data_IF_385447442475
#
_entry.id   IF_385447442475
#
_cell.length_a   1.000
_cell.length_b   1.000
_cell.length_c   1.000
_cell.angle_alpha   90.00
_cell.angle_beta   90.00
_cell.angle_gamma   90.00
#
_symmetry.space_group_name_H-M   'P 1'
#
loop_
_entity.id
_entity.type
_entity.pdbx_description
1 polymer ?
#
# COMPACT_ATOMS: atom_id res chain seq x y z
N UNK A 1 -20.36 44.34 35.09
CA UNK A 1 -20.19 43.13 34.60
C UNK A 1 -20.10 43.95 33.20
N UNK A 2 -18.54 43.99 32.32
CA UNK A 2 -18.18 44.25 31.37
C UNK A 2 -19.01 43.81 29.90
N UNK A 3 -19.60 44.36 29.62
CA UNK A 3 -19.90 43.67 28.09
C UNK A 3 -18.76 43.41 27.06
N UNK A 4 -18.76 41.75 27.33
CA UNK A 4 -18.00 41.28 26.09
C UNK A 4 -18.38 42.12 24.75
N UNK A 5 -17.65 43.20 24.19
CA UNK A 5 -18.18 43.73 22.91
C UNK A 5 -17.98 42.39 21.77
N UNK A 6 -18.90 42.59 21.02
CA UNK A 6 -19.50 41.51 19.66
C UNK A 6 -17.90 41.44 18.89
N UNK A 7 -17.17 42.50 18.63
CA UNK A 7 -15.80 42.17 18.27
C UNK A 7 -14.99 41.25 18.98
N UNK A 8 -15.06 41.05 20.61
CA UNK A 8 -14.26 39.61 20.47
C UNK A 8 -14.72 38.70 20.44
N UNK A 9 -15.87 38.40 20.07
CA UNK A 9 -16.32 37.16 19.96
C UNK A 9 -15.94 36.47 18.51
N UNK A 10 -16.41 37.95 17.52
CA UNK A 10 -16.33 37.91 15.85
C UNK A 10 -14.51 37.73 15.91
N UNK A 11 -13.87 38.28 16.26
CA UNK A 11 -12.12 38.25 16.66
C UNK A 11 -11.91 36.35 16.97
N UNK A 12 -12.06 36.03 18.27
CA UNK A 12 -12.53 34.93 18.57
C UNK A 12 -12.33 33.86 17.46
N UNK A 13 -13.91 33.97 17.00
CA UNK A 13 -14.41 32.83 15.75
C UNK A 13 -13.40 32.99 14.67
N UNK A 14 -12.90 34.41 13.98
CA UNK A 14 -12.70 34.21 13.03
C UNK A 14 -11.02 33.55 13.17
N UNK A 15 -10.38 33.94 14.28
CA UNK A 15 -9.27 32.98 14.76
C UNK A 15 -9.16 31.63 14.94
N UNK A 16 -10.37 31.35 15.40
CA UNK A 16 -10.78 29.59 15.49
C UNK A 16 -10.90 29.15 13.70
N UNK A 17 -11.37 29.90 12.80
CA UNK A 17 -11.89 29.30 11.48
C UNK A 17 -10.81 29.97 11.18
N UNK A 18 -9.59 30.84 10.98
CA UNK A 18 -8.17 30.76 10.29
C UNK A 18 -7.41 29.80 11.03
N UNK A 19 -7.55 29.16 12.03
CA UNK A 19 -6.72 28.26 12.84
C UNK A 19 -7.01 26.70 12.25
N UNK A 20 -8.44 26.75 12.47
CA UNK A 20 -8.78 25.16 11.83
C UNK A 20 -8.79 25.31 10.11
N UNK A 21 -8.90 26.22 9.23
CA UNK A 21 -8.23 25.88 7.80
C UNK A 21 -6.82 26.18 7.98
N UNK A 22 -6.02 26.61 9.06
CA UNK A 22 -4.59 26.45 8.88
C UNK A 22 -4.10 25.06 8.64
N UNK A 23 -4.62 24.27 10.15
CA UNK A 23 -4.41 23.40 10.87
C UNK A 23 -4.85 22.25 9.68
N UNK A 24 -6.17 22.94 9.00
CA UNK A 24 -6.37 21.41 7.48
C UNK A 24 -5.71 21.57 6.36
N UNK A 25 -4.58 22.63 6.35
CA UNK A 25 -3.38 22.88 5.12
C UNK A 25 -2.38 22.50 5.74
N UNK A 26 -1.78 22.22 7.10
CA UNK A 26 -1.10 21.42 7.64
C UNK A 26 -1.17 19.61 7.24
N UNK A 27 0.03 19.47 6.70
CA UNK A 27 -0.26 18.07 6.60
C UNK A 27 -0.25 17.46 7.91
N UNK A 28 -0.97 16.65 8.35
CA UNK A 28 -0.98 15.61 9.50
C UNK A 28 0.03 14.79 9.66
N UNK A 29 1.46 15.06 10.24
CA UNK A 29 2.37 14.48 10.44
C UNK A 29 1.58 13.43 11.33
N UNK A 30 1.51 12.06 10.35
CA UNK A 30 1.02 10.99 11.10
C UNK A 30 1.86 10.69 12.21
N UNK A 31 1.09 10.55 13.79
CA UNK A 31 1.78 9.99 14.80
C UNK A 31 2.99 8.61 14.36
N UNK A 32 2.64 8.11 13.39
CA UNK A 32 3.59 6.97 12.79
C UNK A 32 2.06 5.86 12.62
N UNK A 33 1.12 6.16 12.87
CA UNK A 33 0.12 4.98 12.58
C UNK A 33 -0.89 5.64 11.74
N UNK A 34 -0.94 4.84 10.48
CA UNK A 34 -1.98 5.58 9.84
C UNK A 34 -3.03 4.98 10.39
N UNK A 35 -4.75 5.04 9.84
CA UNK A 35 -6.00 4.49 10.24
C UNK A 35 -6.76 4.46 9.22
N UNK A 36 -7.96 3.80 9.09
CA UNK A 36 -9.15 3.35 7.96
C UNK A 36 -9.28 5.38 8.07
N UNK A 37 -9.54 5.97 8.95
CA UNK A 37 -10.03 7.69 9.44
C UNK A 37 -9.27 8.72 8.96
N UNK A 38 -8.25 8.19 8.76
CA UNK A 38 -6.74 9.42 8.89
C UNK A 38 -6.62 9.79 7.68
N UNK A 39 -7.26 11.66 7.85
CA UNK A 39 -7.05 12.17 6.20
C UNK A 39 -6.02 12.05 5.51
N UNK A 40 -6.56 11.81 3.94
CA UNK A 40 -5.06 12.18 2.90
C UNK A 40 -4.88 13.73 3.28
N UNK A 41 -3.63 13.12 2.74
CA UNK A 41 -2.17 14.52 2.89
C UNK A 41 -2.77 15.73 2.05
N UNK A 42 -2.49 17.18 2.13
CA UNK A 42 -2.82 18.41 1.08
C UNK A 42 -2.06 17.71 -0.65
N UNK A 43 -3.29 17.72 -1.58
CA UNK A 43 -2.87 17.76 -2.89
C UNK A 43 -3.02 16.63 -3.22
N UNK A 44 -3.42 15.55 -2.09
CA UNK A 44 -3.97 13.99 -2.93
C UNK A 44 -4.81 14.18 -3.93
N UNK A 45 -4.95 13.20 -5.18
CA UNK A 45 -5.48 12.80 -5.94
C UNK A 45 -5.99 11.53 -5.84
N UNK A 46 -7.38 11.39 -6.34
CA UNK A 46 -7.97 9.96 -6.82
C UNK A 46 -8.04 9.74 -8.43
N UNK A 47 -6.95 8.52 -8.35
CA UNK A 47 -7.18 7.48 -9.55
C UNK A 47 -8.37 6.72 -9.75
N UNK A 48 -9.04 6.98 -10.87
CA UNK A 48 -9.60 5.56 -10.91
C UNK A 48 -9.15 4.66 -12.11
N UNK A 49 -8.81 3.54 -11.69
CA UNK A 49 -8.36 2.18 -12.79
C UNK A 49 -9.75 1.49 -12.97
N UNK A 50 -9.47 1.03 -13.80
CA UNK A 50 -10.74 0.28 -15.01
C UNK A 50 -9.63 -0.64 -16.02
N UNK A 51 -10.98 -1.41 -16.50
CA UNK A 51 -10.12 -2.09 -17.58
C UNK A 51 -9.75 -1.43 -18.83
N UNK A 52 -10.52 -0.16 -18.92
CA UNK A 52 -10.31 0.73 -20.28
C UNK A 52 -9.65 1.96 -19.65
N UNK A 53 -9.20 1.81 -18.53
CA UNK A 53 -8.66 3.00 -18.09
C UNK A 53 -7.55 2.77 -16.98
N UNK A 54 -6.48 2.19 -17.92
CA UNK A 54 -5.50 1.31 -16.65
C UNK A 54 -4.55 2.26 -16.24
N UNK A 55 -4.18 3.47 -16.42
CA UNK A 55 -3.72 4.66 -16.07
C UNK A 55 -2.25 4.06 -15.34
N UNK A 56 -1.58 3.77 -16.54
CA UNK A 56 -0.16 3.06 -15.73
C UNK A 56 -0.19 1.75 -14.79
N UNK A 57 -0.80 1.21 -14.95
CA UNK A 57 -1.27 -0.17 -14.46
C UNK A 57 -1.34 -1.17 -15.33
N UNK A 58 -0.60 -2.46 -15.29
CA UNK A 58 -0.71 -3.60 -16.54
C UNK A 58 -1.08 -4.56 -15.58
N UNK A 59 -2.10 -5.51 -16.52
CA UNK A 59 -2.47 -6.94 -15.73
C UNK A 59 -0.81 -7.81 -16.36
N UNK A 60 -1.06 -8.87 -15.37
CA UNK A 60 -0.40 -9.98 -15.75
C UNK A 60 -0.42 -11.17 -14.84
N UNK A 61 -0.82 -12.05 -16.00
CA UNK A 61 -1.76 -13.13 -15.25
C UNK A 61 -0.76 -14.74 -15.71
N UNK A 62 -1.16 -15.65 -14.89
CA UNK A 62 -0.63 -17.59 -15.06
C UNK A 62 -1.82 -18.44 -14.21
N UNK A 63 -2.11 -19.05 -14.74
CA UNK A 63 -3.42 -18.84 -15.55
C UNK A 63 -4.64 -18.84 -15.01
N UNK A 64 -5.19 -17.69 -15.19
CA UNK A 64 -6.06 -16.87 -14.10
C UNK A 64 -6.80 -15.44 -14.55
N UNK A 65 -7.11 -14.94 -13.11
CA UNK A 65 -8.33 -13.59 -13.54
C UNK A 65 -7.64 -12.63 -12.90
N UNK A 66 -7.10 -11.46 -13.94
CA UNK A 66 -7.34 -9.78 -12.74
C UNK A 66 -8.26 -9.24 -13.84
N UNK A 67 -9.55 -8.94 -12.84
CA UNK A 67 -11.01 -8.19 -13.21
C UNK A 67 -10.99 -6.72 -11.92
N UNK A 68 -11.61 -5.93 -12.74
CA UNK A 68 -12.80 -5.15 -11.81
C UNK A 68 -14.01 -4.72 -11.47
N UNK A 69 -14.19 -5.35 -10.26
CA UNK A 69 -15.49 -6.06 -10.06
C UNK A 69 -16.41 -4.69 -9.40
N UNK A 70 -17.49 -4.85 -9.48
CA UNK A 70 -18.65 -4.12 -8.85
C UNK A 70 -19.27 -4.95 -7.53
N UNK A 71 -18.24 -6.21 -7.13
CA UNK A 71 -19.05 -7.21 -6.50
C UNK A 71 -18.73 -6.53 -4.88
N UNK A 72 -19.76 -7.04 -4.17
CA UNK A 72 -20.12 -6.68 -2.88
C UNK A 72 -19.27 -7.72 -1.79
N UNK A 73 -18.27 -8.20 -2.08
CA UNK A 73 -18.04 -9.58 -1.62
C UNK A 73 -16.34 -9.28 -1.04
N UNK A 74 -16.31 -9.04 0.06
CA UNK A 74 -15.45 -9.63 1.25
C UNK A 74 -15.95 -9.03 2.52
N UNK A 75 -17.06 -9.51 2.87
CA UNK A 75 -17.89 -9.63 4.02
C UNK A 75 -19.35 -9.14 3.27
N UNK A 76 -20.79 -9.39 3.35
CA UNK A 76 -21.72 -8.86 2.34
C UNK A 76 -22.22 -7.46 3.26
N UNK A 77 -21.62 -7.10 4.78
CA UNK A 77 -22.46 -6.70 5.58
C UNK A 77 -21.45 -4.94 5.24
N UNK A 78 -20.30 -4.98 4.23
CA UNK A 78 -19.01 -4.36 4.31
C UNK A 78 -19.06 -3.89 2.55
N UNK A 79 -19.43 -2.61 2.18
CA UNK A 79 -18.98 -2.27 0.84
C UNK A 79 -17.57 -2.33 0.84
N UNK A 80 -16.76 -2.35 -0.53
CA UNK A 80 -15.28 -2.07 -0.71
C UNK A 80 -14.92 -0.46 0.28
N UNK A 81 -13.62 -0.18 0.60
CA UNK A 81 -13.04 1.56 0.70
C UNK A 81 -13.70 2.55 0.28
N UNK A 82 -14.12 2.08 -1.42
CA UNK A 82 -14.13 3.52 -1.88
C UNK A 82 -15.09 2.62 -3.66
N UNK A 83 -16.33 2.43 -3.21
CA UNK A 83 -17.48 2.14 -3.81
C UNK A 83 -17.55 2.53 -5.14
N UNK A 84 -17.50 2.42 -6.29
CA UNK A 84 -18.78 0.96 -6.47
C UNK A 84 -17.34 -0.21 -6.79
N UNK A 85 -16.67 -0.40 -7.05
CA UNK A 85 -15.81 -1.61 -6.90
C UNK A 85 -14.60 -1.50 -6.27
N UNK A 86 -13.61 -2.99 -7.03
CA UNK A 86 -12.73 -3.23 -6.42
C UNK A 86 -11.77 -4.26 -7.33
N UNK A 87 -10.32 -3.94 -7.36
CA UNK A 87 -9.40 -5.11 -7.72
C UNK A 87 -9.88 -6.30 -7.72
N UNK A 88 -10.32 -7.58 -7.72
CA UNK A 88 -10.25 -8.55 -7.85
C UNK A 88 -8.95 -9.74 -8.29
N UNK A 89 -8.45 -10.33 -8.00
CA UNK A 89 -7.28 -11.23 -8.03
C UNK A 89 -8.02 -12.76 -7.77
N UNK A 90 -8.22 -13.50 -8.62
CA UNK A 90 -8.26 -14.92 -8.82
C UNK A 90 -7.32 -15.96 -9.01
N UNK A 91 -7.10 -16.33 -8.85
CA UNK A 91 -5.63 -17.61 -9.24
C UNK A 91 -5.93 -18.96 -9.24
N UNK A 92 -6.64 -19.82 -10.12
CA UNK A 92 -6.75 -20.95 -10.08
C UNK A 92 -5.80 -22.16 -10.29
N UNK A 93 -5.90 -23.05 -9.61
CA UNK A 93 -4.87 -24.42 -9.78
C UNK A 93 -4.22 -24.83 -11.63
N UNK A 94 -3.22 -24.93 -11.56
CA UNK A 94 -2.71 -25.43 -13.31
C UNK A 94 -1.17 -26.44 -12.51
N UNK A 95 -1.78 -27.79 -13.16
CA UNK A 95 -0.61 -28.89 -12.93
C UNK A 95 0.31 -28.79 -14.09
N UNK A 96 0.15 -28.23 -14.42
CA UNK A 96 1.51 -27.88 -16.09
C UNK A 96 1.87 -26.44 -15.49
N UNK A 97 1.65 -25.73 -14.87
CA UNK A 97 2.39 -24.32 -14.29
C UNK A 97 3.54 -24.45 -13.29
N UNK A 98 4.34 -23.54 -13.40
CA UNK A 98 5.75 -23.78 -12.22
C UNK A 98 4.79 -22.97 -10.92
N UNK A 99 4.27 -21.50 -11.42
CA UNK A 99 3.97 -20.85 -10.88
C UNK A 99 2.50 -20.32 -11.18
N UNK A 100 1.27 -20.45 -10.07
CA UNK A 100 0.31 -19.63 -10.24
C UNK A 100 0.03 -18.22 -9.79
N UNK A 101 -0.58 -17.03 -10.73
CA UNK A 101 -0.37 -16.06 -10.13
C UNK A 101 -1.44 -15.05 -10.37
N UNK A 102 -1.86 -14.01 -10.06
CA UNK A 102 -2.97 -12.78 -10.69
C UNK A 102 -1.74 -11.43 -10.11
N UNK A 103 -1.18 -10.63 -10.58
CA UNK A 103 -0.88 -8.92 -10.57
C UNK A 103 -1.40 -8.32 -11.40
N UNK A 104 -1.62 -7.09 -10.73
CA UNK A 104 -1.49 -5.66 -11.58
C UNK A 104 -0.26 -4.91 -10.93
N UNK A 105 0.30 -4.01 -12.22
CA UNK A 105 2.10 -3.47 -12.06
C UNK A 105 1.51 -2.16 -12.62
N UNK A 106 2.17 -1.46 -11.70
CA UNK A 106 2.28 0.12 -11.54
C UNK A 106 3.92 0.62 -11.89
N UNK A 107 3.56 1.26 -13.73
CA UNK A 107 4.52 1.81 -14.13
C UNK A 107 5.08 3.16 -13.43
N UNK A 108 4.47 4.14 -13.03
CA UNK A 108 4.11 5.49 -12.07
C UNK A 108 5.58 5.65 -11.64
N UNK A 109 5.71 4.99 -10.79
CA UNK A 109 7.07 5.10 -9.38
C UNK A 109 8.16 5.10 -9.66
N UNK A 110 8.97 4.71 -11.07
CA UNK A 110 10.30 4.45 -11.07
C UNK A 110 11.39 5.46 -10.74
N UNK A 111 12.26 5.17 -10.08
CA UNK A 111 13.23 5.61 -9.11
C UNK A 111 12.69 6.66 -8.04
N UNK A 112 11.22 6.13 -7.39
CA UNK A 112 11.21 6.50 -6.00
C UNK A 112 11.98 6.00 -4.83
N UNK A 113 12.91 6.55 -3.94
CA UNK A 113 13.13 6.23 -3.04
C UNK A 113 12.72 5.28 -2.34
N UNK A 114 12.63 4.23 -1.50
CA UNK A 114 11.57 3.68 -0.20
C UNK A 114 11.90 5.00 0.81
N UNK A 115 12.97 5.24 0.76
CA UNK A 115 13.34 6.31 1.98
C UNK A 115 12.42 7.63 1.78
N UNK A 116 12.27 7.72 0.81
CA UNK A 116 11.51 9.19 0.54
C UNK A 116 9.65 8.73 -0.02
N UNK A 117 9.43 7.82 0.82
CA UNK A 117 8.10 7.12 0.57
C UNK A 117 7.37 8.17 2.03
N UNK A 118 5.86 8.85 1.94
CA UNK A 118 5.16 9.07 2.74
C UNK A 118 4.02 8.37 3.08
N UNK A 119 3.86 7.49 2.41
CA UNK A 119 2.24 6.90 2.26
C UNK A 119 3.06 5.31 1.44
N UNK A 120 1.85 4.75 2.13
CA UNK A 120 1.89 3.22 0.84
C UNK A 120 0.97 2.05 1.82
N UNK A 121 -0.06 1.93 1.45
CA UNK A 121 -1.19 1.33 2.27
C UNK A 121 -2.17 0.79 1.09
N UNK A 122 -3.04 -0.17 1.62
CA UNK A 122 -4.54 -0.34 0.75
C UNK A 122 -5.35 -1.25 1.95
N UNK A 123 -6.51 -1.47 1.28
CA UNK A 123 -7.58 -2.31 1.67
C UNK A 123 -7.23 -3.35 0.97
N UNK A 124 -7.27 -5.03 1.73
CA UNK A 124 -6.85 -6.16 1.13
C UNK A 124 -8.24 -6.82 2.12
N UNK A 125 -8.79 -8.15 1.22
CA UNK A 125 -9.69 -8.85 1.55
C UNK A 125 -9.68 -10.30 0.88
N UNK A 126 -10.36 -11.10 1.60
CA UNK A 126 -10.08 -12.22 0.66
C UNK A 126 -11.42 -13.54 0.96
N UNK A 127 -11.78 -14.36 0.33
CA UNK A 127 -12.32 -15.22 0.39
C UNK A 127 -11.93 -16.43 0.37
N UNK A 128 -10.85 -17.09 0.12
CA UNK A 128 -9.83 -18.22 -0.44
C UNK A 128 -8.68 -18.04 -0.77
N UNK A 129 -8.07 -18.63 0.09
CA UNK A 129 -6.27 -18.26 -0.27
C UNK A 129 -5.85 -20.02 0.58
N UNK A 130 -4.58 -19.97 0.81
CA UNK A 130 -3.69 -21.64 1.23
C UNK A 130 -3.29 -21.35 3.02
N UNK A 131 -4.79 -20.19 3.44
CA UNK A 131 -4.52 -20.25 4.61
C UNK A 131 -3.35 -19.17 5.30
N UNK A 132 -2.39 -18.55 4.49
CA UNK A 132 -1.79 -17.77 5.04
C UNK A 132 -1.29 -17.10 3.94
N UNK A 133 -1.90 -16.80 2.32
CA UNK A 133 -1.37 -15.93 1.79
C UNK A 133 -2.79 -14.57 1.16
N UNK A 134 -2.77 -13.75 2.04
CA UNK A 134 -3.85 -12.62 1.20
C UNK A 134 -3.07 -11.89 0.37
N UNK A 135 -3.95 -11.17 -0.81
CA UNK A 135 -3.28 -9.84 -1.41
C UNK A 135 -2.07 -9.22 -0.87
N UNK A 136 -1.31 -8.78 -1.49
CA UNK A 136 0.09 -8.78 -1.24
C UNK A 136 0.72 -7.33 -2.06
N UNK A 137 1.66 -6.96 -1.21
CA UNK A 137 2.09 -5.81 -2.32
C UNK A 137 3.77 -6.28 -2.67
N UNK A 138 4.01 -6.31 -3.92
CA UNK A 138 5.80 -6.63 -4.37
C UNK A 138 6.33 -5.54 -4.92
N UNK A 139 7.37 -4.42 -4.54
CA UNK A 139 8.17 -4.29 -4.88
C UNK A 139 9.38 -4.67 -5.91
N UNK A 140 9.98 -3.85 -6.74
CA UNK A 140 11.04 -4.66 -7.71
C UNK A 140 11.88 -3.16 -7.08
N UNK A 141 13.35 -3.31 -6.87
CA UNK A 141 14.44 -2.57 -6.18
C UNK A 141 15.74 -2.31 -6.76
N UNK A 142 15.81 -1.31 -7.13
CA UNK A 142 17.45 -0.58 -7.43
C UNK A 142 17.79 -0.49 -6.60
N UNK A 143 19.16 -1.11 -6.04
CA UNK A 143 20.16 -0.71 -4.78
C UNK A 143 21.10 0.33 -5.09
N UNK A 144 21.70 0.08 -6.26
CA UNK A 144 23.03 0.89 -6.80
C UNK A 144 22.68 1.88 -8.01
N UNK A 145 21.33 2.14 -8.54
CA UNK A 145 21.19 3.01 -9.12
C UNK A 145 21.15 2.67 -10.46
N UNK A 146 22.00 1.31 -11.13
CA UNK A 146 21.83 0.93 -12.14
C UNK A 146 20.64 1.05 -13.32
N UNK A 147 19.85 1.05 -12.80
CA UNK A 147 18.43 0.87 -13.31
C UNK A 147 17.80 -0.70 -13.57
N UNK A 148 18.43 -1.71 -13.20
CA UNK A 148 18.79 -2.98 -12.57
C UNK A 148 17.60 -4.09 -11.50
N UNK A 149 16.90 -4.35 -11.39
CA UNK A 149 16.49 -5.08 -10.60
C UNK A 149 17.65 -6.05 -10.04
N UNK A 150 17.74 -5.57 -8.72
CA UNK A 150 18.32 -6.02 -7.75
C UNK A 150 17.89 -7.15 -6.75
N UNK A 151 16.87 -6.81 -6.08
CA UNK A 151 15.61 -7.50 -5.28
C UNK A 151 14.37 -7.30 -5.71
N UNK A 152 13.54 -8.09 -5.02
CA UNK A 152 12.00 -7.94 -5.03
C UNK A 152 11.20 -8.22 -3.52
N UNK A 153 10.95 -6.56 -3.03
CA UNK A 153 10.57 -6.56 -1.53
C UNK A 153 9.56 -6.98 -1.27
N UNK A 154 8.72 -8.13 -0.23
CA UNK A 154 7.49 -8.54 -0.64
C UNK A 154 6.83 -7.77 1.01
N UNK A 155 5.69 -7.34 1.02
CA UNK A 155 4.82 -6.89 1.90
C UNK A 155 3.33 -7.96 1.93
N UNK A 156 3.86 -9.08 2.66
CA UNK A 156 2.17 -9.64 2.97
C UNK A 156 1.27 -9.23 4.80
N UNK A 157 0.16 -9.16 4.11
CA UNK A 157 -0.68 -9.11 5.34
C UNK A 157 0.21 -9.71 6.71
N UNK A 158 -0.14 -11.09 6.53
CA UNK A 158 -0.20 -12.11 7.34
C UNK A 158 1.17 -11.50 8.44
N UNK A 159 2.64 -11.77 7.81
CA UNK A 159 3.52 -11.12 8.49
C UNK A 159 3.42 -9.85 9.89
N UNK A 160 2.57 -9.18 9.78
CA UNK A 160 2.00 -7.78 10.03
C UNK A 160 1.19 -7.71 11.73
N UNK A 161 1.47 -8.93 12.15
CA UNK A 161 1.22 -9.52 13.74
C UNK A 161 2.46 -10.41 14.76
N UNK A 162 2.29 -10.54 15.64
CA UNK A 162 3.21 -11.10 16.70
C UNK A 162 3.46 -13.09 16.57
N UNK A 163 2.33 -13.10 15.95
CA UNK A 163 2.18 -15.11 15.88
C UNK A 163 3.19 -15.19 14.62
N UNK A 164 2.39 -14.38 13.54
CA UNK A 164 3.35 -15.00 12.17
C UNK A 164 5.04 -14.24 11.73
N UNK A 165 5.08 -12.75 11.86
CA UNK A 165 5.68 -11.71 12.25
C UNK A 165 6.83 -11.47 13.23
N UNK A 166 7.00 -12.48 13.97
CA UNK A 166 7.51 -12.37 15.33
C UNK A 166 7.81 -10.89 16.06
N UNK A 167 9.05 -10.84 16.55
CA UNK A 167 9.45 -9.07 16.80
C UNK A 167 9.40 -8.02 15.66
N UNK A 168 9.47 -8.65 14.18
CA UNK A 168 8.51 -7.22 13.81
C UNK A 168 7.13 -7.17 13.43
N UNK A 169 6.31 -8.48 13.80
CA UNK A 169 5.17 -8.77 13.40
C UNK A 169 4.74 -7.62 14.90
N UNK A 170 5.14 -7.61 16.03
CA UNK A 170 4.89 -6.91 17.27
C UNK A 170 5.26 -5.61 17.44
N UNK A 171 6.07 -5.01 16.55
CA UNK A 171 6.29 -3.66 15.80
C UNK A 171 5.36 -3.46 14.78
N UNK A 172 5.05 -3.71 13.84
CA UNK A 172 4.33 -3.26 13.23
C UNK A 172 2.65 -3.80 13.49
N UNK A 173 1.91 -4.62 14.51
CA UNK A 173 0.74 -4.52 14.97
C UNK A 173 -0.38 -4.22 14.38
N UNK A 174 -0.57 -4.72 12.83
CA UNK A 174 -1.64 -4.47 12.24
C UNK A 174 -2.64 -5.71 12.45
N UNK A 175 -2.42 -6.34 13.39
CA UNK A 175 -3.37 -7.46 13.42
C UNK A 175 -3.20 -8.78 12.49
N UNK A 176 -3.56 -10.27 12.40
CA UNK A 176 -3.69 -11.02 11.54
C UNK A 176 -4.71 -10.54 10.93
N UNK A 177 -4.63 -11.19 9.54
CA UNK A 177 -5.59 -10.97 8.75
C UNK A 177 -6.78 -11.90 9.13
N UNK A 178 -8.12 -11.58 8.62
CA UNK A 178 -9.23 -12.36 9.01
C UNK A 178 -10.15 -12.56 7.45
N UNK A 179 -10.63 -13.71 7.56
CA UNK A 179 -11.34 -13.97 5.89
C UNK A 179 -13.14 -13.71 6.80
N UNK A 180 -13.44 -13.63 5.97
CA UNK A 180 -14.13 -13.08 4.47
C UNK A 180 -14.21 -11.42 4.66
N UNK A 181 -13.43 -10.86 5.70
CA UNK A 181 -13.28 -9.11 5.70
C UNK A 181 -12.35 -8.36 5.17
N UNK A 182 -13.05 -6.99 4.78
CA UNK A 182 -12.03 -5.79 4.42
C UNK A 182 -11.06 -5.46 5.99
N UNK A 183 -9.51 -5.42 5.91
CA UNK A 183 -8.92 -4.89 6.46
C UNK A 183 -7.76 -4.00 5.44
N UNK A 184 -7.61 -2.85 6.30
CA UNK A 184 -6.48 -1.90 6.54
C UNK A 184 -4.73 -2.25 6.22
N UNK A 185 -4.63 -2.27 5.44
CA UNK A 185 -2.59 -2.51 5.95
C UNK A 185 -1.93 -1.43 5.12
N UNK A 186 -0.86 -0.81 6.37
CA UNK A 186 -0.09 -0.18 6.25
C UNK A 186 1.34 -0.46 5.93
N UNK A 187 1.67 -0.29 4.70
CA UNK A 187 3.07 -1.03 4.08
C UNK A 187 3.78 0.25 4.80
N UNK A 188 3.99 1.13 5.46
CA UNK A 188 5.25 1.97 5.70
C UNK A 188 4.63 2.30 7.40
N UNK A 189 3.83 1.69 8.43
CA UNK A 189 3.54 1.76 9.49
C UNK A 189 4.74 2.01 9.95
N UNK A 190 4.82 3.21 10.86
CA UNK A 190 5.56 3.90 11.29
C UNK A 190 5.37 4.06 13.37
N UNK A 191 6.69 4.16 13.47
CA UNK A 191 6.78 4.17 15.19
C UNK A 191 8.03 5.28 15.46
N UNK A 192 7.45 6.54 15.65
CA UNK A 192 8.93 7.62 16.09
C UNK A 192 9.39 7.76 14.97
N UNK A 193 8.74 7.85 13.82
CA UNK A 193 9.77 8.08 12.35
C UNK A 193 10.62 7.00 12.10
N UNK A 194 10.11 5.50 12.61
CA UNK A 194 10.91 4.41 12.08
C UNK A 194 10.00 3.54 11.34
N UNK A 195 10.40 3.06 10.49
CA UNK A 195 8.99 1.81 9.73
C UNK A 195 9.37 0.92 9.83
N UNK A 196 8.39 0.28 10.94
CA UNK A 196 8.04 -1.28 11.61
C UNK A 196 7.55 -2.06 10.71
N UNK A 197 6.55 -1.52 9.59
CA UNK A 197 5.62 -2.41 8.50
C UNK A 197 7.01 -3.49 8.01
N UNK A 198 6.38 -4.61 7.82
CA UNK A 198 7.20 -6.55 8.01
C UNK A 198 7.48 -6.34 6.12
N UNK A 199 8.79 -6.44 5.89
CA UNK A 199 9.30 -6.87 4.92
C UNK A 199 9.90 -8.07 4.73
N UNK A 200 9.72 -8.66 3.77
CA UNK A 200 11.08 -9.80 3.23
C UNK A 200 11.33 -9.95 1.79
N UNK A 201 12.94 -10.23 1.63
CA UNK A 201 13.31 -9.66 0.18
C UNK A 201 13.48 -11.37 -0.26
N UNK A 202 13.61 -11.13 -1.52
CA UNK A 202 13.93 -12.06 -2.14
C UNK A 202 15.48 -12.76 -2.82
N UNK A 203 16.15 -11.34 -2.70
CA UNK A 203 17.72 -11.79 -3.00
C UNK A 203 18.28 -11.13 -1.55
N UNK A 204 17.88 -10.60 -0.47
CA UNK A 204 18.87 -10.50 0.66
C UNK A 204 18.67 -11.70 1.40
N UNK A 205 19.59 -11.89 2.00
CA UNK A 205 19.48 -13.27 3.05
C UNK A 205 19.42 -12.36 4.50
N UNK A 206 19.30 -11.78 5.09
CA UNK A 206 19.40 -10.89 6.19
C UNK A 206 17.62 -10.73 6.20
N UNK A 207 16.81 -10.74 5.24
CA UNK A 207 15.43 -10.12 5.14
C UNK A 207 14.86 -11.17 4.89
N UNK A 208 14.48 -12.25 5.65
CA UNK A 208 13.99 -13.63 5.07
C UNK A 208 12.50 -13.78 5.64
N UNK A 209 11.43 -14.09 5.27
CA UNK A 209 9.87 -14.35 5.44
C UNK A 209 10.15 -15.62 6.73
N UNK A 210 8.79 -15.12 7.42
CA UNK A 210 8.45 -16.09 8.62
C UNK A 210 8.52 -15.02 9.86
N UNK A 211 8.72 -15.81 11.23
CA UNK A 211 9.02 -15.19 12.54
C UNK A 211 10.07 -14.29 12.33
N UNK A 212 11.09 -14.65 11.43
CA UNK A 212 12.51 -13.56 11.36
C UNK A 212 12.29 -12.33 10.47
N UNK A 213 11.54 -12.14 9.59
CA UNK A 213 10.64 -11.25 8.97
C UNK A 213 11.39 -9.63 9.94
N UNK A 214 11.68 -8.73 9.05
CA UNK A 214 12.36 -7.58 9.63
C UNK A 214 11.50 -6.18 8.85
N UNK A 215 11.64 -5.27 9.83
CA UNK A 215 11.09 -3.41 9.43
C UNK A 215 11.87 -3.06 7.83
N UNK A 216 10.87 -2.28 7.86
CA UNK A 216 11.45 -1.70 6.39
C UNK A 216 12.18 -0.82 6.61
N UNK A 217 12.43 -0.21 7.79
CA UNK A 217 14.23 0.80 8.28
C UNK A 217 14.96 0.33 8.14
N UNK A 218 15.16 -1.03 8.52
CA UNK A 218 16.52 -1.81 9.07
C UNK A 218 16.88 -2.30 7.17
N UNK A 219 15.93 -2.69 5.95
CA UNK A 219 16.34 -2.24 4.97
C UNK A 219 16.58 -1.35 4.36
N UNK A 220 16.14 -0.30 4.49
CA UNK A 220 16.28 1.23 4.00
C UNK A 220 17.90 1.37 4.49
N UNK A 221 18.15 1.10 5.77
CA UNK A 221 19.29 1.32 6.53
C UNK A 221 20.48 0.27 5.63
N UNK A 222 20.02 -0.80 5.17
CA UNK A 222 21.41 -1.36 4.47
C UNK A 222 21.35 -1.16 3.22
N UNK A 223 20.67 -0.92 2.69
CA UNK A 223 20.31 -0.75 0.90
C UNK A 223 19.79 1.39 1.13
N UNK A 224 20.62 1.89 1.59
CA UNK A 224 20.00 3.94 1.68
C UNK A 224 19.64 4.32 -0.06
N UNK A 225 20.67 3.96 -0.97
CA UNK A 225 19.87 3.94 -2.14
C UNK A 225 18.79 3.45 -2.94
N UNK A 226 18.12 2.46 -1.93
CA UNK A 226 17.09 1.36 -2.72
C UNK A 226 16.10 1.88 -3.15
N UNK A 227 15.44 2.04 -4.49
CA UNK A 227 14.46 2.87 -4.95
C UNK A 227 13.85 1.92 -5.75
N UNK A 228 12.58 2.17 -6.41
CA UNK A 228 11.80 1.21 -7.17
C UNK A 228 11.89 1.28 -8.23
N UNK A 229 12.08 0.71 -9.29
CA UNK A 229 12.64 0.32 -10.62
C UNK A 229 11.69 -0.51 -11.53
N UNK A 230 11.58 0.01 -13.02
CA UNK A 230 10.49 -0.40 -13.96
C UNK A 230 12.01 -1.20 -14.59
N UNK A 231 11.93 -2.26 -15.18
CA UNK A 231 13.59 -2.64 -15.68
C UNK A 231 13.51 -2.38 -17.80
N UNK A 232 12.45 -2.05 -17.52
CA UNK A 232 12.25 -1.35 -19.31
C UNK A 232 10.79 0.19 -19.24
N UNK A 233 10.61 0.69 -18.32
CA UNK A 233 9.72 1.30 -18.14
C UNK A 233 8.37 0.49 -18.21
N UNK A 234 8.32 -0.77 -18.85
CA UNK A 234 7.00 -1.28 -18.76
C UNK A 234 7.15 -2.46 -17.77
N UNK A 235 7.50 -2.63 -17.12
CA UNK A 235 7.16 -4.01 -15.91
C UNK A 235 6.37 -3.63 -15.04
N UNK A 236 6.86 -2.38 -14.65
CA UNK A 236 6.09 -1.55 -13.40
C UNK A 236 6.51 -1.97 -12.00
N UNK A 237 7.20 -1.60 -11.42
CA UNK A 237 8.23 -1.75 -10.22
C UNK A 237 7.26 -1.85 -8.74
N UNK A 238 5.84 -1.44 -8.82
CA UNK A 238 4.80 -1.82 -8.26
C UNK A 238 4.08 -2.79 -8.38
N UNK A 239 3.62 -3.63 -7.48
CA UNK A 239 2.42 -4.99 -8.41
C UNK A 239 1.89 -5.15 -6.68
N UNK A 240 0.27 -5.44 -7.31
CA UNK A 240 -0.41 -5.64 -6.35
C UNK A 240 -1.17 -7.39 -6.83
N UNK A 241 -0.56 -8.03 -5.78
CA UNK A 241 -0.66 -9.37 -6.12
C UNK A 241 -1.05 -10.44 -5.53
N UNK A 242 -1.78 -11.96 -6.28
CA UNK A 242 -2.31 -12.60 -5.51
C UNK A 242 -1.45 -13.98 -6.11
N UNK A 243 -1.20 -14.87 -5.03
CA UNK A 243 -0.59 -16.45 -5.86
C UNK A 243 0.57 -16.89 -5.46
N UNK A 244 1.81 -16.80 -6.13
CA UNK A 244 2.99 -17.29 -6.58
C UNK A 244 3.52 -17.88 -5.25
N UNK A 245 2.58 -19.34 -4.60
CA UNK A 245 2.69 -19.84 -3.60
C UNK A 245 3.19 -21.49 -4.49
N UNK A 246 2.30 -22.17 -4.48
CA UNK A 246 1.86 -23.43 -5.20
C UNK A 246 1.23 -23.52 -6.27
N UNK A 247 1.41 -24.28 -7.66
CA UNK A 247 0.55 -23.93 -8.89
C UNK A 247 -0.71 -24.89 -8.48
N UNK A 248 -0.96 -25.56 -6.95
CA UNK A 248 -2.15 -26.28 -6.99
C UNK A 248 -2.75 -25.42 -6.09
N UNK A 249 -2.49 -24.27 -5.83
CA UNK A 249 -3.43 -23.62 -5.08
C UNK A 249 -4.56 -22.91 -5.10
N UNK A 250 -5.60 -22.49 -4.78
CA UNK A 250 -6.12 -21.51 -5.61
C UNK A 250 -6.73 -19.84 -4.39
N UNK A 251 -7.08 -18.69 -5.33
CA UNK A 251 -6.94 -17.92 -4.18
C UNK A 251 -7.98 -17.24 -4.84
N UNK A 252 -8.65 -15.99 -3.97
CA UNK A 252 -9.96 -15.23 -4.51
C UNK A 252 -10.17 -14.20 -3.77
N UNK A 253 -8.99 -13.20 -3.98
CA UNK A 253 -9.07 -12.23 -2.98
C UNK A 253 -9.27 -10.83 -3.89
N UNK A 254 -9.53 -9.25 -3.25
CA UNK A 254 -9.80 -7.90 -3.68
C UNK A 254 -8.78 -7.38 -2.96
N UNK A 255 -8.62 -6.03 -3.81
CA UNK A 255 -7.55 -4.64 -3.44
C UNK A 255 -8.60 -3.65 -3.57
N UNK A 256 -8.48 -2.93 -2.51
CA UNK A 256 -9.24 -0.97 -3.08
C UNK A 256 -8.03 -0.29 -2.13
N UNK A 257 -8.61 0.86 -2.71
CA UNK A 257 -7.69 2.17 -2.47
C UNK A 257 -6.46 2.20 -1.77
N UNK A 258 -5.53 1.26 -2.80
CA UNK A 258 -4.24 1.22 -3.10
C UNK A 258 -3.63 2.63 -3.20
N UNK A 259 -3.03 3.48 -1.95
CA UNK A 259 -2.42 4.35 -1.81
C UNK A 259 -0.59 4.14 -1.57
N UNK A 260 -0.26 5.46 -2.20
CA UNK A 260 1.24 5.94 -2.49
C UNK A 260 1.54 7.03 -2.63
N UNK A 261 1.92 7.33 -1.58
CA UNK A 261 2.43 9.01 -1.29
C UNK A 261 4.46 8.94 -1.40
N UNK A 262 4.81 9.94 -1.97
CA UNK A 262 6.51 10.07 -1.73
C UNK A 262 6.02 11.64 -1.19
N UNK A 263 7.14 11.98 -0.51
CA UNK A 263 8.15 13.09 -0.32
C UNK A 263 8.94 13.52 -1.09
N UNK A 264 8.34 14.67 -1.60
CA UNK A 264 9.51 15.48 -2.35
C UNK A 264 10.21 16.29 -2.16
N UNK A 265 10.61 16.54 -0.80
CA UNK A 265 11.45 17.64 -0.30
C UNK A 265 13.07 17.08 -0.82
N UNK A 266 13.28 16.21 -1.53
CA UNK A 266 14.39 15.71 -1.95
C UNK A 266 15.27 16.10 -2.97
N UNK A 267 13.89 16.60 -4.09
CA UNK A 267 14.17 16.62 -5.75
C UNK A 267 13.49 17.33 -6.40
N UNK A 268 14.58 18.41 -6.83
CA UNK A 268 14.09 19.81 -7.96
C UNK A 268 12.76 19.71 -8.40
N UNK A 269 12.08 20.77 -7.78
CA UNK A 269 11.11 21.46 -8.41
C UNK A 269 9.74 21.26 -8.66
N UNK A 270 9.58 19.74 -7.74
CA UNK A 270 8.11 19.49 -7.74
C UNK A 270 7.81 19.87 -6.86
N UNK A 271 6.50 20.98 -6.65
CA UNK A 271 6.00 21.61 -4.82
C UNK A 271 4.48 20.84 -4.09
N UNK A 272 4.24 19.92 -4.23
CA UNK A 272 3.41 19.13 -3.56
C UNK A 272 3.67 17.48 -3.54
N UNK A 273 3.53 17.09 -2.08
CA UNK A 273 3.25 15.61 -1.83
C UNK A 273 2.35 14.93 -2.83
N UNK A 274 2.95 14.40 -4.27
CA UNK A 274 1.83 13.81 -4.43
C UNK A 274 1.96 12.22 -4.65
N UNK A 275 0.68 12.43 -3.13
CA UNK A 275 -0.01 11.00 -2.85
C UNK A 275 -1.29 11.02 -3.70
N UNK A 276 -1.21 9.62 -4.52
CA UNK A 276 -2.25 8.99 -5.15
C UNK A 276 -2.98 7.70 -4.36
N UNK A 277 -4.18 8.13 -4.67
CA UNK A 277 -5.19 6.47 -4.14
C UNK A 277 -5.72 6.28 -5.73
N UNK A 278 -5.46 5.25 -5.46
CA UNK A 278 -6.18 4.51 -7.04
C UNK A 278 -7.54 3.38 -6.61
N UNK A 279 -8.29 4.12 -6.74
CA UNK A 279 -9.74 3.44 -7.06
C UNK A 279 -10.10 2.95 -7.83
N UNK A 280 -10.12 1.48 -7.35
CA UNK A 280 -10.86 0.57 -8.64
C UNK A 280 -11.67 -0.07 -9.15
N UNK A 281 -12.11 0.46 -10.09
CA UNK A 281 -13.84 0.17 -10.90
C UNK A 281 -13.73 -0.82 -12.18
N UNK A 282 -14.99 -1.13 -11.97
CA UNK A 282 -15.56 -1.83 -13.45
C UNK A 282 -15.93 -0.68 -14.51
N UNK A 283 -15.96 -0.95 -15.67
CA UNK A 283 -15.91 0.62 -16.61
C UNK A 283 -17.34 1.35 -16.66
#
# INVERSE_FOLDING_TARGET
MPVRGLEADLVAQTASYLTQRLLALEALIPDGTLTPDDPLPFGHTIHVVTHDNQDSWKVQVSPTEVTFADELTCDADQAPPLPPGALHLVVMPDANAVFTFARLRSTRYHRTYLRDLSRLDYYACDERNNGQQWPFIALEIDWDGNNTIDDELIFEPTYQNPVDGGLCGVGSNQGPPVLPMWRFRDALRNDGGTFMACWWSMNDPLFPPGDVIRPLSEYITAHPNAAIVNLDGNHGGIQIMHGFSDPNDTYNGWVDAFTIGKDINGSNGQTQNSTITYDFQKP
#
